data_IF_005896642308
#
_entry.id   IF_005896642308
#
_cell.length_a   1.000
_cell.length_b   1.000
_cell.length_c   1.000
_cell.angle_alpha   90.00
_cell.angle_beta   90.00
_cell.angle_gamma   90.00
#
_symmetry.space_group_name_H-M   'P 1'
#
loop_
_entity.id
_entity.type
_entity.pdbx_description
1 polymer ?
#
# COMPACT_ATOMS: atom_id res chain seq x y z
N UNK A 1 -16.71 -13.25 13.72
CA UNK A 1 -16.61 -13.86 12.48
C UNK A 1 -17.23 -15.29 12.76
N UNK A 2 -17.61 -16.38 12.13
CA UNK A 2 -17.51 -17.68 12.17
C UNK A 2 -16.47 -17.76 11.17
N UNK A 3 -15.44 -18.88 12.00
CA UNK A 3 -14.67 -19.67 11.06
C UNK A 3 -15.40 -20.63 9.94
N UNK A 4 -15.39 -20.33 8.40
CA UNK A 4 -16.02 -21.31 7.76
C UNK A 4 -14.80 -22.35 7.71
N UNK A 5 -15.38 -23.46 7.69
CA UNK A 5 -14.66 -24.62 7.67
C UNK A 5 -13.80 -24.47 6.19
N UNK A 6 -12.40 -24.64 6.13
CA UNK A 6 -11.65 -24.58 5.20
C UNK A 6 -12.30 -26.11 4.10
N UNK A 7 -12.45 -26.90 4.37
CA UNK A 7 -12.75 -27.88 3.60
C UNK A 7 -14.50 -27.76 2.99
N UNK A 8 -15.05 -27.17 2.66
CA UNK A 8 -16.62 -27.01 2.39
C UNK A 8 -16.25 -26.71 0.73
N UNK A 9 -16.90 -27.15 0.33
CA UNK A 9 -16.81 -26.60 -1.46
C UNK A 9 -18.48 -25.42 -1.22
N UNK A 10 -17.70 -24.75 -2.43
CA UNK A 10 -18.31 -23.41 -2.69
C UNK A 10 -19.10 -23.67 -3.86
N UNK A 11 -20.52 -23.29 -4.03
CA UNK A 11 -20.89 -23.54 -5.67
C UNK A 11 -21.09 -21.97 -5.92
N UNK A 12 -20.07 -22.04 -7.09
CA UNK A 12 -20.30 -20.39 -8.02
C UNK A 12 -20.75 -20.90 -9.42
N UNK A 13 -22.27 -19.60 -9.08
CA UNK A 13 -23.07 -19.25 -10.49
C UNK A 13 -22.84 -17.82 -11.08
N UNK A 14 -22.55 -17.73 -12.17
CA UNK A 14 -22.15 -16.29 -12.54
C UNK A 14 -23.42 -16.58 -13.96
N UNK A 15 -24.14 -15.56 -13.68
CA UNK A 15 -25.12 -15.18 -14.47
C UNK A 15 -24.82 -13.29 -15.46
N UNK A 16 -25.44 -12.71 -16.13
CA UNK A 16 -25.30 -11.83 -16.90
C UNK A 16 -24.70 -10.43 -16.10
N UNK A 17 -25.25 -9.91 -15.30
CA UNK A 17 -25.30 -8.94 -14.16
C UNK A 17 -24.61 -9.49 -12.61
N UNK A 18 -24.87 -10.39 -12.34
CA UNK A 18 -24.60 -11.01 -11.21
C UNK A 18 -23.65 -12.56 -10.82
N UNK A 19 -23.09 -12.70 -9.58
CA UNK A 19 -22.26 -13.75 -9.19
C UNK A 19 -23.23 -13.97 -7.96
N UNK A 20 -23.61 -15.50 -7.49
CA UNK A 20 -23.80 -16.43 -6.39
C UNK A 20 -22.70 -17.09 -5.75
N UNK A 21 -22.33 -17.19 -4.38
CA UNK A 21 -21.52 -18.17 -3.25
C UNK A 21 -22.56 -18.84 -2.91
N UNK A 22 -22.77 -19.74 -3.08
CA UNK A 22 -23.21 -20.86 -2.37
C UNK A 22 -22.58 -21.50 -1.58
N UNK A 23 -22.43 -21.86 -0.26
CA UNK A 23 -22.43 -22.99 0.51
C UNK A 23 -23.22 -23.12 1.62
N UNK A 24 -23.20 -24.58 2.11
CA UNK A 24 -24.45 -24.73 2.76
C UNK A 24 -25.84 -24.06 2.68
N UNK A 25 -26.25 -23.19 4.32
CA UNK A 25 -27.15 -22.30 3.79
C UNK A 25 -27.06 -20.48 3.81
N UNK A 26 -26.10 -20.75 3.90
CA UNK A 26 -25.47 -19.19 3.07
C UNK A 26 -24.97 -19.16 1.45
N UNK A 27 -26.32 -18.04 1.25
CA UNK A 27 -25.65 -17.12 -0.32
C UNK A 27 -25.64 -16.38 -0.23
N UNK A 28 -24.71 -15.51 -0.97
CA UNK A 28 -23.65 -14.40 -1.14
C UNK A 28 -24.28 -14.32 -2.71
N UNK A 29 -25.18 -12.84 -2.87
CA UNK A 29 -25.10 -12.18 -4.19
C UNK A 29 -24.57 -11.44 -4.23
N UNK A 30 -23.67 -10.96 -5.58
CA UNK A 30 -23.09 -9.39 -5.57
C UNK A 30 -23.44 -9.17 -7.34
N UNK A 31 -23.56 -8.01 -7.45
CA UNK A 31 -23.13 -7.64 -8.80
C UNK A 31 -22.02 -7.73 -9.51
N UNK A 32 -22.24 -7.71 -10.50
CA UNK A 32 -20.64 -8.13 -11.53
C UNK A 32 -20.42 -6.61 -12.02
N UNK A 33 -19.55 -5.78 -11.63
CA UNK A 33 -18.94 -4.36 -12.26
C UNK A 33 -19.14 -4.59 -13.65
N UNK A 34 -19.65 -3.83 -14.90
CA UNK A 34 -20.29 -3.92 -15.93
C UNK A 34 -18.39 -2.80 -16.46
N UNK A 35 -17.57 -3.67 -17.34
CA UNK A 35 -16.84 -2.50 -17.97
C UNK A 35 -15.88 -3.98 -18.36
N UNK A 36 -14.17 -3.52 -19.17
CA UNK A 36 -13.21 -4.22 -19.19
C UNK A 36 -12.65 -3.99 -18.26
N UNK A 37 -11.86 -5.35 -17.53
CA UNK A 37 -11.02 -5.28 -16.52
C UNK A 37 -9.91 -3.88 -16.80
N UNK A 38 -9.17 -3.14 -16.26
CA UNK A 38 -8.42 -1.82 -16.65
C UNK A 38 -6.70 -3.01 -16.47
N UNK A 39 -5.81 -2.75 -17.76
CA UNK A 39 -4.60 -3.48 -18.26
C UNK A 39 -3.84 -2.79 -17.21
N UNK A 40 -3.32 -3.54 -16.00
CA UNK A 40 -2.41 -3.02 -14.67
C UNK A 40 -1.73 -3.46 -15.02
N UNK A 41 -0.99 -4.14 -16.15
CA UNK A 41 0.61 -4.03 -16.90
C UNK A 41 0.90 -3.12 -17.05
N UNK A 42 0.00 -1.68 -17.64
CA UNK A 42 0.30 -0.74 -17.72
C UNK A 42 0.74 0.53 -16.57
N UNK A 43 0.53 0.31 -15.48
CA UNK A 43 0.64 0.69 -14.41
C UNK A 43 1.73 0.15 -13.26
N UNK A 44 2.21 -0.94 -13.88
CA UNK A 44 3.29 -1.29 -13.63
C UNK A 44 4.64 -1.09 -13.64
N UNK A 45 5.28 -0.03 -12.70
CA UNK A 45 6.58 0.60 -13.67
C UNK A 45 7.69 -0.65 -13.97
N UNK A 46 8.40 -0.75 -15.44
CA UNK A 46 8.94 -1.50 -15.82
C UNK A 46 10.55 -0.88 -15.24
N UNK A 47 10.88 0.11 -14.93
CA UNK A 47 12.22 0.42 -14.36
C UNK A 47 11.84 1.69 -13.07
N UNK A 48 12.41 1.62 -12.12
CA UNK A 48 12.36 2.52 -11.31
C UNK A 48 13.75 3.12 -10.78
N UNK A 49 13.76 4.22 -10.69
CA UNK A 49 15.21 4.85 -9.95
C UNK A 49 15.53 4.55 -8.60
N UNK A 50 14.52 5.03 -7.85
CA UNK A 50 14.77 5.29 -6.55
C UNK A 50 14.15 3.85 -6.00
N UNK A 51 14.97 3.20 -5.09
CA UNK A 51 14.88 1.81 -4.42
C UNK A 51 15.12 1.99 -3.54
N UNK A 52 14.48 1.75 -2.17
CA UNK A 52 14.63 1.42 -0.83
C UNK A 52 13.97 0.07 -0.38
N UNK A 53 14.79 -0.40 0.74
CA UNK A 53 14.60 -1.88 0.84
C UNK A 53 14.03 -1.00 2.96
N UNK A 54 13.36 -1.40 3.54
CA UNK A 54 13.05 -1.42 4.55
C UNK A 54 12.53 -2.29 5.54
N UNK A 55 13.04 -2.67 6.82
CA UNK A 55 12.51 -3.21 7.77
C UNK A 55 10.87 -3.55 7.82
N UNK A 56 9.95 -4.19 7.77
CA UNK A 56 9.18 -3.98 7.83
C UNK A 56 8.32 -4.09 9.57
N UNK A 57 8.84 -4.44 10.25
CA UNK A 57 8.14 -4.34 11.43
C UNK A 57 8.65 -2.86 12.11
N UNK A 58 9.56 -2.00 11.82
CA UNK A 58 10.06 -0.70 11.71
C UNK A 58 9.11 0.03 10.87
N UNK A 59 8.95 -0.37 9.91
CA UNK A 59 8.22 0.25 9.12
C UNK A 59 6.52 0.08 9.33
N UNK A 60 6.14 -0.80 9.47
CA UNK A 60 5.01 -1.04 10.04
C UNK A 60 4.27 -0.17 11.49
N UNK A 61 5.36 -0.41 12.41
CA UNK A 61 5.05 0.39 13.93
C UNK A 61 4.83 1.73 13.29
N UNK A 62 5.74 2.58 12.76
CA UNK A 62 6.08 3.49 12.49
C UNK A 62 4.94 4.50 11.55
N UNK A 63 3.96 3.71 10.90
CA UNK A 63 3.32 3.34 10.21
C UNK A 63 1.44 3.46 10.36
N UNK A 64 1.45 2.92 11.53
CA UNK A 64 0.68 2.56 12.76
C UNK A 64 0.65 3.63 13.14
N UNK A 65 1.44 4.40 13.92
CA UNK A 65 2.06 6.09 14.71
C UNK A 65 1.44 6.88 14.03
N UNK A 66 1.67 6.66 12.71
CA UNK A 66 1.63 7.86 11.65
C UNK A 66 -0.24 8.20 11.10
N UNK A 67 -0.76 6.71 11.00
CA UNK A 67 -2.34 6.65 11.12
C UNK A 67 -3.25 7.16 11.86
N UNK A 68 -2.83 7.43 13.37
CA UNK A 68 -3.37 7.87 14.34
C UNK A 68 -3.60 9.41 14.32
N UNK A 69 -3.04 10.27 13.58
CA UNK A 69 -3.15 11.66 13.21
C UNK A 69 -3.29 11.56 11.98
N UNK A 70 -2.81 10.97 10.94
CA UNK A 70 -3.18 10.89 9.59
C UNK A 70 -4.87 10.79 9.16
N UNK A 71 -5.49 9.95 9.97
CA UNK A 71 -7.09 9.71 10.12
C UNK A 71 -8.00 10.81 10.37
N UNK A 72 -7.45 12.01 10.77
CA UNK A 72 -7.88 13.11 10.86
C UNK A 72 -7.43 13.68 10.07
N UNK A 73 -7.29 13.79 8.79
CA UNK A 73 -6.47 14.44 7.37
C UNK A 73 -6.36 13.84 6.21
N UNK A 74 -7.47 13.16 5.69
CA UNK A 74 -7.74 12.63 4.69
C UNK A 74 -6.83 11.36 4.69
N UNK A 75 -6.15 10.96 5.62
CA UNK A 75 -5.22 9.43 5.69
C UNK A 75 -3.74 9.84 4.73
N UNK A 76 -3.80 11.38 4.81
CA UNK A 76 -2.46 11.01 3.88
C UNK A 76 -0.98 11.42 5.33
N UNK A 77 -0.52 11.00 4.31
CA UNK A 77 1.19 10.52 4.87
C UNK A 77 2.34 10.93 4.17
N UNK A 78 2.77 11.96 4.63
CA UNK A 78 4.49 11.75 3.67
C UNK A 78 5.91 11.25 4.19
N UNK A 79 6.41 10.75 3.02
CA UNK A 79 7.60 10.16 3.29
C UNK A 79 8.97 11.03 2.42
N UNK A 80 9.88 11.14 3.59
CA UNK A 80 11.14 11.62 2.48
C UNK A 80 12.00 10.92 2.99
N UNK A 81 12.97 10.23 1.59
CA UNK A 81 13.94 9.28 1.81
C UNK A 81 15.09 10.06 1.80
N UNK A 82 16.26 9.39 2.53
CA UNK A 82 17.58 9.70 2.47
C UNK A 82 18.18 8.61 1.95
N UNK A 83 19.78 8.80 2.80
CA UNK A 83 20.83 7.89 2.60
C UNK A 83 20.25 6.81 3.56
N UNK A 84 19.81 7.02 4.74
CA UNK A 84 20.18 5.92 5.63
C UNK A 84 18.72 5.99 5.99
N UNK A 85 17.26 7.19 5.85
CA UNK A 85 16.27 6.58 6.87
C UNK A 85 15.14 7.34 6.33
N UNK A 86 13.91 6.68 6.16
CA UNK A 86 12.83 7.35 5.92
C UNK A 86 11.88 7.99 7.19
N UNK A 87 11.91 9.94 6.67
CA UNK A 87 11.21 10.69 7.58
C UNK A 87 9.19 10.28 7.16
N UNK A 88 8.48 9.70 8.24
CA UNK A 88 7.30 9.78 7.99
C UNK A 88 6.79 10.82 9.00
N UNK A 89 6.04 11.46 8.18
CA UNK A 89 4.99 12.72 8.66
C UNK A 89 3.96 12.81 8.13
N UNK A 90 3.21 13.13 9.04
CA UNK A 90 1.45 13.01 9.31
C UNK A 90 1.20 14.66 10.05
N UNK A 91 -0.08 15.00 9.44
CA UNK A 91 -0.29 16.50 9.93
C UNK A 91 -1.85 16.81 9.94
N UNK A 92 -2.33 17.01 10.86
CA UNK A 92 -3.57 16.91 11.19
C UNK A 92 -4.29 18.18 12.22
N UNK A 93 -4.68 19.71 11.79
CA UNK A 93 -5.47 20.20 12.03
C UNK A 93 -5.85 20.57 13.56
N UNK A 94 -5.84 20.76 14.28
CA UNK A 94 -5.98 21.14 15.71
C UNK A 94 -5.98 19.77 16.72
N UNK A 95 -5.38 18.66 15.57
CA UNK A 95 -5.26 17.80 16.32
C UNK A 95 -3.15 17.18 16.64
N UNK A 96 -2.49 17.90 16.06
CA UNK A 96 -1.01 17.84 16.22
C UNK A 96 -0.34 17.27 14.73
N UNK A 97 0.73 17.30 15.22
CA UNK A 97 2.15 16.71 14.22
C UNK A 97 2.61 15.37 14.32
N UNK A 98 3.15 14.95 13.57
CA UNK A 98 3.83 13.47 13.59
C UNK A 98 4.94 13.40 13.03
N UNK A 99 6.39 12.70 13.38
CA UNK A 99 7.27 12.93 12.79
C UNK A 99 8.20 11.74 13.56
N UNK A 100 8.92 10.89 12.60
CA UNK A 100 9.31 9.65 12.82
C UNK A 100 10.37 9.45 11.85
N UNK A 101 11.49 8.38 12.05
CA UNK A 101 12.17 8.72 11.28
C UNK A 101 12.36 6.95 11.62
N UNK A 102 12.48 6.09 10.14
CA UNK A 102 12.77 4.73 10.29
C UNK A 102 14.08 4.43 9.19
N UNK A 103 15.23 3.84 9.94
CA UNK A 103 16.51 2.96 9.57
C UNK A 103 15.88 2.11 7.84
N UNK A 104 16.58 2.47 6.83
CA UNK A 104 16.67 1.97 5.72
C UNK A 104 17.95 1.54 5.15
N UNK A 105 17.93 0.79 4.18
CA UNK A 105 18.68 0.56 2.93
C UNK A 105 18.43 1.05 1.44
N UNK A 106 19.14 2.02 1.05
CA UNK A 106 19.12 2.66 -0.06
C UNK A 106 19.32 1.88 -0.70
N UNK A 107 19.21 0.81 -1.98
CA UNK A 107 19.47 0.26 -3.32
C UNK A 107 19.83 1.22 -4.20
N UNK A 108 19.09 2.12 -4.78
CA UNK A 108 19.48 3.04 -5.53
C UNK A 108 18.62 4.44 -6.06
N UNK A 109 19.07 5.35 -6.19
CA UNK A 109 18.18 6.76 -6.44
C UNK A 109 19.02 7.66 -6.05
N UNK A 110 18.34 8.71 -5.98
CA UNK A 110 18.63 10.21 -5.42
C UNK A 110 18.22 10.55 -3.72
N UNK A 111 18.91 11.29 -3.22
CA UNK A 111 19.33 12.24 -1.95
C UNK A 111 17.62 13.06 -1.89
N UNK A 112 17.02 12.96 -0.99
CA UNK A 112 15.75 13.66 -0.30
C UNK A 112 14.41 13.59 -1.48
N UNK A 113 14.32 11.99 -1.73
CA UNK A 113 12.98 12.04 -2.33
C UNK A 113 11.83 11.94 -1.23
N UNK A 114 11.12 12.54 -2.15
CA UNK A 114 9.38 12.51 -1.64
C UNK A 114 8.66 11.91 -2.17
N UNK A 115 8.16 11.52 -1.14
CA UNK A 115 6.23 10.68 -2.00
C UNK A 115 5.52 10.87 -0.49
N UNK A 116 3.73 11.13 -1.00
CA UNK A 116 2.51 10.86 -0.06
C UNK A 116 1.91 9.61 -0.58
N UNK A 117 1.40 8.84 0.57
CA UNK A 117 0.28 8.03 0.29
C UNK A 117 -0.98 7.93 1.20
N UNK A 118 -1.70 7.31 0.50
CA UNK A 118 -2.50 7.09 1.71
C UNK A 118 -1.99 6.03 2.52
N UNK A 119 -2.03 6.68 3.82
CA UNK A 119 -1.38 5.25 5.11
C UNK A 119 -2.41 4.26 5.02
N UNK A 120 -3.61 4.12 4.70
CA UNK A 120 -4.25 3.15 5.31
C UNK A 120 -4.15 1.51 4.25
N UNK A 121 -4.00 2.42 2.95
CA UNK A 121 -3.69 1.31 1.70
C UNK A 121 -2.14 1.02 1.89
N UNK A 122 -1.41 2.07 2.55
CA UNK A 122 -0.07 1.37 2.90
C UNK A 122 -0.40 -0.30 4.03
N UNK A 123 -1.30 0.42 4.97
CA UNK A 123 -0.80 -0.64 5.97
C UNK A 123 -1.20 -1.95 5.66
N UNK A 124 -2.42 -1.90 4.61
CA UNK A 124 -3.52 -2.94 3.84
C UNK A 124 -2.54 -3.81 3.92
N UNK A 125 -1.14 -3.74 2.71
CA UNK A 125 -0.45 -4.29 2.33
C UNK A 125 0.58 -4.52 3.18
N UNK A 126 1.28 -4.14 4.24
CA UNK A 126 2.25 -4.21 5.16
C UNK A 126 1.56 -5.27 6.03
N UNK A 127 0.76 -4.99 6.51
CA UNK A 127 -0.34 -5.98 7.48
C UNK A 127 -0.41 -7.65 6.95
N UNK A 128 -0.43 -7.54 5.48
CA UNK A 128 -0.63 -9.02 4.65
C UNK A 128 0.68 -9.71 4.58
N UNK A 129 1.69 -9.27 4.69
CA UNK A 129 3.03 -9.49 3.58
C UNK A 129 3.66 -10.16 5.64
N UNK A 130 4.35 -11.43 5.03
CA UNK A 130 5.35 -11.96 6.34
C UNK A 130 6.39 -12.40 6.22
N UNK A 131 7.24 -11.12 6.25
CA UNK A 131 8.16 -10.56 5.64
C UNK A 131 9.63 -10.32 6.42
N UNK A 132 10.55 -10.42 6.25
CA UNK A 132 11.58 -9.32 7.17
C UNK A 132 11.49 -8.18 6.71
N UNK A 133 11.69 -7.63 5.22
CA UNK A 133 11.72 -6.98 4.98
C UNK A 133 11.23 -6.01 3.51
N UNK A 134 10.55 -5.11 3.64
CA UNK A 134 9.74 -4.89 2.20
C UNK A 134 10.61 -3.62 1.27
N UNK A 135 10.25 -3.56 -0.27
CA UNK A 135 11.00 -3.24 -0.90
C UNK A 135 10.23 -2.16 -1.72
N UNK A 136 10.33 -1.01 -1.58
CA UNK A 136 10.10 0.45 -1.96
C UNK A 136 10.59 1.04 -3.61
N UNK A 137 9.80 0.71 -4.79
CA UNK A 137 10.25 1.33 -5.72
C UNK A 137 9.66 2.70 -6.47
N UNK A 138 9.99 3.11 -7.16
CA UNK A 138 9.44 4.16 -7.95
C UNK A 138 10.79 5.80 -8.59
N UNK A 139 9.77 6.48 -9.20
CA UNK A 139 10.79 7.28 -10.02
C UNK A 139 10.81 8.57 -9.35
N UNK A 140 9.41 9.26 -9.45
CA UNK A 140 9.37 10.25 -8.72
C UNK A 140 8.07 10.51 -7.78
N UNK A 141 7.50 11.74 -6.85
CA UNK A 141 6.55 11.69 -6.05
C UNK A 141 4.98 11.36 -6.67
N UNK A 142 5.02 11.45 -8.46
CA UNK A 142 3.82 11.75 -9.06
C UNK A 142 3.89 9.89 -9.64
N UNK A 143 4.71 9.50 -9.28
CA UNK A 143 4.81 8.01 -10.23
C UNK A 143 4.06 6.70 -9.34
N UNK A 144 3.76 5.98 -9.64
CA UNK A 144 3.34 4.57 -9.26
C UNK A 144 4.61 3.96 -7.84
N UNK A 145 4.46 4.16 -7.04
CA UNK A 145 4.95 2.92 -6.28
C UNK A 145 4.77 1.41 -6.02
N UNK A 146 5.99 0.73 -6.34
CA UNK A 146 6.13 -0.47 -6.95
C UNK A 146 6.30 -1.07 -4.80
N UNK A 147 5.68 -1.94 -4.65
CA UNK A 147 6.40 -2.36 -3.16
C UNK A 147 6.26 -3.98 -3.51
N UNK A 148 7.25 -4.58 -3.30
CA UNK A 148 7.83 -6.12 -3.58
C UNK A 148 8.50 -6.29 -2.26
N UNK A 149 8.33 -7.78 -2.13
CA UNK A 149 9.38 -8.97 -0.73
C UNK A 149 10.06 -9.25 -1.27
N UNK A 150 11.28 -9.83 -0.85
CA UNK A 150 12.15 -11.05 -0.96
C UNK A 150 11.77 -12.44 -1.63
N UNK A 151 10.76 -12.93 -0.40
CA UNK A 151 10.93 -14.13 -0.51
C UNK A 151 9.14 -14.42 -1.30
N UNK A 152 9.53 -13.61 -2.12
CA UNK A 152 8.32 -13.81 -2.86
C UNK A 152 8.19 -12.81 -4.44
N UNK A 153 8.50 -13.70 -5.52
CA UNK A 153 8.84 -12.65 -7.06
C UNK A 153 7.80 -12.49 -7.40
N UNK A 154 6.89 -13.05 -7.02
CA UNK A 154 5.29 -12.90 -7.78
C UNK A 154 4.68 -11.79 -7.01
N UNK A 155 4.97 -11.27 -6.03
CA UNK A 155 4.47 -10.38 -4.53
C UNK A 155 4.76 -8.82 -5.40
N UNK A 156 3.50 -8.60 -6.04
CA UNK A 156 3.59 -6.78 -6.65
C UNK A 156 2.28 -6.46 -6.12
N UNK A 157 2.44 -5.23 -5.49
CA UNK A 157 1.50 -4.00 -5.03
C UNK A 157 1.80 -2.68 -5.41
N UNK A 158 0.94 -2.44 -6.13
CA UNK A 158 1.16 -0.64 -6.59
C UNK A 158 0.55 0.25 -5.91
N UNK A 159 1.40 1.36 -5.71
CA UNK A 159 0.09 1.87 -4.58
C UNK A 159 0.78 3.61 -5.13
N UNK A 160 -0.51 4.26 -5.65
CA UNK A 160 -0.70 5.48 -6.49
C UNK A 160 -0.27 6.44 -5.17
N UNK A 161 0.89 7.48 -5.94
CA UNK A 161 1.14 8.57 -4.66
C UNK A 161 -0.43 9.60 -4.86
N UNK A 162 -0.13 10.51 -3.37
CA UNK A 162 -1.28 11.26 -3.26
C UNK A 162 -0.60 13.24 -3.83
N UNK A 163 -1.02 13.62 -4.77
CA UNK A 163 -0.46 14.95 -4.78
C UNK A 163 -0.65 16.06 -3.14
N UNK A 164 0.55 16.35 -2.85
CA UNK A 164 -0.06 17.29 -1.78
C UNK A 164 0.77 18.94 -2.13
N UNK A 165 0.34 19.85 -1.66
CA UNK A 165 0.55 21.42 -2.02
C UNK A 165 2.00 21.60 -2.13
N UNK A 166 2.44 20.53 -1.24
CA UNK A 166 4.53 21.18 -0.61
C UNK A 166 5.34 20.97 -1.76
N UNK A 167 4.87 19.51 -2.90
CA UNK A 167 5.53 19.60 -3.99
C UNK A 167 5.35 20.53 -5.33
N UNK A 168 4.70 21.53 -4.98
CA UNK A 168 5.00 22.42 -6.28
C UNK A 168 5.54 23.80 -5.76
N UNK A 169 6.56 23.72 -4.94
CA UNK A 169 7.89 24.84 -5.16
C UNK A 169 8.96 24.55 -5.62
#
# INVERSE_FOLDING_TARGET
MQNIDSEKEVEITISENQIAFKMDEFLLISRIIQGQFPNYKQVIPEETGNRFKIKREDFLAAAERAALIATASNNVVRFSFDKENVSIVANAKGLGDFKEEVNLERVSGEDDVKIAFNIRLLLDVIKTVNTEYVNLAFNNELSPCKLTIDEQEDFIYIIMPIRTADYQN
#
